data_IF_907232252232
#
_entry.id   IF_907232252232
#
_cell.length_a   1.000
_cell.length_b   1.000
_cell.length_c   1.000
_cell.angle_alpha   90.00
_cell.angle_beta   90.00
_cell.angle_gamma   90.00
#
_symmetry.space_group_name_H-M   'P 1'
#
loop_
_entity.id
_entity.type
_entity.pdbx_description
1 polymer ?
#
# COMPACT_ATOMS: atom_id res chain seq x y z
N UNK A 1 -8.91 -24.14 -35.04
CA UNK A 1 -8.36 -24.23 -33.42
C UNK A 1 -8.57 -23.10 -33.01
N UNK A 2 -9.15 -22.36 -31.95
CA UNK A 2 -9.77 -20.97 -32.17
C UNK A 2 -8.26 -20.71 -30.23
N UNK A 3 -7.55 -19.99 -30.63
CA UNK A 3 -6.97 -18.81 -29.78
C UNK A 3 -7.11 -18.67 -28.72
N UNK A 4 -7.15 -18.97 -27.47
CA UNK A 4 -7.44 -18.41 -26.75
C UNK A 4 -6.88 -16.61 -26.55
N UNK A 5 -7.89 -16.12 -26.25
CA UNK A 5 -6.97 -14.52 -26.23
C UNK A 5 -6.31 -14.28 -24.57
N UNK A 6 -5.07 -14.81 -24.46
CA UNK A 6 -4.37 -14.03 -23.25
C UNK A 6 -4.97 -12.73 -22.64
N UNK A 7 -5.67 -12.44 -22.40
CA UNK A 7 -6.22 -11.75 -21.56
C UNK A 7 -5.30 -11.55 -20.40
N UNK A 8 -4.04 -10.61 -20.68
CA UNK A 8 -2.91 -10.43 -19.47
C UNK A 8 -3.50 -10.00 -18.08
N UNK A 9 -3.58 -10.40 -17.38
CA UNK A 9 -4.35 -10.39 -15.67
C UNK A 9 -3.07 -9.19 -15.22
N UNK A 10 -3.42 -7.70 -15.23
CA UNK A 10 -2.81 -6.41 -15.48
C UNK A 10 -3.08 -6.15 -14.19
N UNK A 11 -2.12 -7.05 -12.74
CA UNK A 11 -1.52 -6.14 -11.96
C UNK A 11 -0.09 -5.36 -12.05
N UNK A 12 -0.26 -4.22 -11.44
CA UNK A 12 0.89 -3.30 -10.91
C UNK A 12 1.16 -3.02 -9.97
N UNK A 13 2.48 -3.29 -9.42
CA UNK A 13 3.25 -2.92 -8.30
C UNK A 13 4.41 -2.13 -8.65
N UNK A 14 4.27 -0.99 -8.10
CA UNK A 14 5.69 -0.03 -8.08
C UNK A 14 5.94 0.60 -6.41
N UNK A 15 7.52 0.51 -6.86
CA UNK A 15 8.05 1.15 -5.88
C UNK A 15 8.74 2.19 -6.37
N UNK A 16 9.02 3.22 -5.36
CA UNK A 16 9.75 4.56 -5.65
C UNK A 16 10.21 5.25 -4.45
N UNK A 17 11.81 5.35 -4.54
CA UNK A 17 12.36 5.58 -3.10
C UNK A 17 13.02 6.54 -3.46
N UNK A 18 13.13 7.88 -2.99
CA UNK A 18 14.01 9.09 -3.20
C UNK A 18 14.78 9.18 -1.58
N UNK A 19 16.12 9.23 -1.56
CA UNK A 19 16.82 9.64 -0.48
C UNK A 19 17.86 8.10 0.28
N UNK A 20 18.22 7.94 1.54
CA UNK A 20 18.60 7.01 2.12
C UNK A 20 18.47 6.12 2.99
N UNK A 21 18.58 5.30 2.82
CA UNK A 21 17.82 4.03 3.73
C UNK A 21 16.75 3.37 3.97
N UNK A 22 16.22 3.61 2.88
CA UNK A 22 14.80 3.51 2.56
C UNK A 22 14.51 2.07 2.69
N UNK A 23 13.77 1.06 2.55
CA UNK A 23 13.07 -0.16 2.72
C UNK A 23 11.84 -0.16 2.28
N UNK A 24 11.54 -1.07 1.40
CA UNK A 24 9.93 -1.10 1.06
C UNK A 24 10.20 -3.02 0.69
N UNK A 25 9.26 -3.56 1.29
CA UNK A 25 8.81 -4.75 0.34
C UNK A 25 7.29 -4.83 0.27
N UNK A 26 7.00 -5.39 -0.92
CA UNK A 26 5.10 -5.18 -1.47
C UNK A 26 5.30 -6.79 -2.33
N UNK A 27 4.55 -7.28 -1.67
CA UNK A 27 3.80 -8.72 -2.49
C UNK A 27 2.20 -8.57 -3.13
N UNK A 28 2.04 -9.02 -4.60
CA UNK A 28 0.87 -8.96 -5.09
C UNK A 28 0.61 -9.99 -5.03
N UNK A 29 -0.38 -10.70 -4.61
CA UNK A 29 -0.64 -12.12 -5.07
C UNK A 29 -2.12 -12.58 -5.06
N UNK A 30 -2.79 -12.99 -6.61
CA UNK A 30 -4.53 -13.30 -6.74
C UNK A 30 -4.91 -11.80 -6.95
N UNK A 31 -4.25 -11.01 -6.94
CA UNK A 31 -4.71 -9.44 -7.31
C UNK A 31 -5.13 -8.93 -9.12
N UNK A 32 -6.24 -9.35 -9.59
CA UNK A 32 -6.22 -9.06 -10.51
C UNK A 32 -6.34 -7.67 -10.94
N UNK A 33 -6.20 -7.03 -11.96
CA UNK A 33 -6.62 -5.69 -12.16
C UNK A 33 -6.18 -4.69 -11.05
N UNK A 34 -5.32 -4.94 -10.53
CA UNK A 34 -4.66 -4.56 -8.88
C UNK A 34 -3.43 -3.43 -9.03
N UNK A 35 -3.50 -2.42 -8.20
CA UNK A 35 -2.30 -1.47 -7.96
C UNK A 35 -2.14 -1.37 -6.69
N UNK A 36 -0.44 -1.76 -6.86
CA UNK A 36 0.03 -1.22 -5.52
C UNK A 36 1.18 0.13 -5.64
N UNK A 37 1.17 1.22 -5.08
CA UNK A 37 2.22 1.88 -5.14
C UNK A 37 2.79 2.41 -3.99
N UNK A 38 3.53 2.42 -4.07
CA UNK A 38 4.55 2.99 -2.28
C UNK A 38 5.75 3.92 -2.87
N UNK A 39 5.79 5.33 -2.40
CA UNK A 39 6.28 6.19 -2.24
C UNK A 39 7.10 6.10 -1.11
N UNK A 40 8.67 6.56 -1.35
CA UNK A 40 9.04 7.01 0.43
C UNK A 40 10.21 8.27 -0.26
N UNK A 41 9.90 9.48 -0.05
CA UNK A 41 10.57 10.41 0.27
C UNK A 41 11.48 10.59 1.43
N UNK A 42 12.60 10.85 1.64
CA UNK A 42 13.61 11.36 2.57
C UNK A 42 14.32 10.14 3.39
N UNK A 43 14.38 9.67 4.54
CA UNK A 43 15.50 9.18 4.50
C UNK A 43 15.10 8.10 6.07
N UNK A 44 15.31 6.46 5.56
CA UNK A 44 15.11 5.33 6.87
C UNK A 44 13.85 5.33 6.91
N UNK A 45 12.64 5.83 5.93
CA UNK A 45 10.97 4.92 5.71
C UNK A 45 11.41 3.62 5.30
N UNK A 46 10.30 2.60 6.07
CA UNK A 46 9.63 1.54 6.29
C UNK A 46 8.80 1.57 5.48
N UNK A 47 8.25 0.44 4.68
CA UNK A 47 7.05 -0.41 3.81
C UNK A 47 7.04 -1.63 4.06
N UNK A 48 5.93 -2.51 4.35
CA UNK A 48 5.68 -3.30 4.35
C UNK A 48 4.10 -3.85 3.88
N UNK A 49 3.78 -4.25 2.47
CA UNK A 49 2.56 -4.45 1.72
C UNK A 49 2.27 -5.45 1.00
N UNK A 50 1.17 -5.90 1.23
CA UNK A 50 0.51 -7.07 1.13
C UNK A 50 -0.96 -6.86 0.23
N UNK A 51 -1.17 -7.29 -0.85
CA UNK A 51 -2.49 -7.16 -1.98
C UNK A 51 -2.80 -8.42 -2.44
N UNK A 52 -4.04 -8.94 -1.85
CA UNK A 52 -4.35 -9.91 -2.75
C UNK A 52 -5.72 -9.87 -2.66
N UNK A 53 -6.45 -8.75 -3.05
CA UNK A 53 -7.80 -8.36 -3.59
C UNK A 53 -7.58 -8.05 -5.10
N UNK A 54 -9.13 -8.26 -5.32
CA UNK A 54 -8.87 -8.06 -7.30
C UNK A 54 -9.75 -6.38 -7.31
N UNK A 55 -9.30 -5.98 -8.48
CA UNK A 55 -10.09 -4.64 -8.90
C UNK A 55 -9.30 -3.44 -7.46
N UNK A 56 -8.57 -3.70 -7.20
CA UNK A 56 -8.33 -3.20 -5.57
C UNK A 56 -7.32 -2.28 -5.43
N UNK A 57 -6.93 -1.07 -4.81
CA UNK A 57 -5.77 -0.51 -5.17
C UNK A 57 -5.16 -0.29 -3.29
N UNK A 58 -3.76 -0.05 -3.17
CA UNK A 58 -3.02 0.05 -2.10
C UNK A 58 -2.06 1.30 -2.86
N UNK A 59 -2.39 2.52 -1.94
CA UNK A 59 -1.43 3.71 -2.34
C UNK A 59 -0.41 4.07 -0.87
N UNK A 60 0.59 4.42 -1.08
CA UNK A 60 1.60 4.61 0.52
C UNK A 60 2.56 5.81 -0.04
N UNK A 61 2.38 7.01 0.76
CA UNK A 61 3.59 8.17 0.62
C UNK A 61 3.44 8.19 2.23
N UNK A 62 5.08 8.18 1.93
CA UNK A 62 6.44 8.20 3.23
C UNK A 62 6.86 9.10 3.10
N UNK A 63 7.04 10.53 3.35
CA UNK A 63 7.62 11.94 2.71
C UNK A 63 8.44 12.43 4.49
N UNK A 64 9.87 12.20 5.22
CA UNK A 64 10.71 12.47 6.00
C UNK A 64 11.65 11.05 6.71
N UNK A 65 11.48 11.52 7.94
CA UNK A 65 12.50 10.48 8.55
C UNK A 65 12.06 9.52 9.57
N UNK A 66 12.20 8.29 9.12
CA UNK A 66 11.77 6.74 10.20
C UNK A 66 10.53 6.59 9.98
N UNK A 67 10.01 7.04 8.97
CA UNK A 67 8.02 6.51 8.79
C UNK A 67 8.00 5.08 8.48
N UNK A 68 7.08 4.35 8.97
CA UNK A 68 7.13 2.80 9.27
C UNK A 68 5.29 2.59 8.82
N UNK A 69 5.28 2.04 7.59
CA UNK A 69 3.67 1.43 7.37
C UNK A 69 3.96 -0.07 6.94
N UNK A 70 2.50 -0.79 7.76
CA UNK A 70 2.25 -2.02 7.41
C UNK A 70 1.00 -1.88 6.51
N UNK A 71 0.72 -2.23 5.42
CA UNK A 71 -0.85 -2.35 4.76
C UNK A 71 -1.27 -3.69 4.39
N UNK A 72 -2.48 -4.08 4.70
CA UNK A 72 -2.67 -5.69 4.31
C UNK A 72 -4.09 -5.16 3.69
N UNK A 73 -4.23 -5.83 2.03
CA UNK A 73 -5.49 -5.66 1.61
C UNK A 73 -5.94 -7.39 0.76
N UNK A 74 -6.88 -8.22 1.70
CA UNK A 74 -6.91 -9.46 0.80
C UNK A 74 -8.39 -9.85 1.21
N UNK A 75 -8.88 -10.54 0.01
CA UNK A 75 -10.43 -11.31 -0.10
C UNK A 75 -11.39 -9.63 -0.63
N UNK A 76 -10.91 -8.14 -0.47
CA UNK A 76 -11.67 -7.58 -1.27
C UNK A 76 -11.96 -7.83 -2.07
N UNK A 77 -12.80 -7.09 -3.30
CA UNK A 77 -12.96 -6.41 -4.21
C UNK A 77 -13.07 -5.03 -4.38
N UNK A 78 -13.05 -4.04 -5.19
CA UNK A 78 -12.84 -3.00 -5.40
C UNK A 78 -12.29 -1.89 -4.22
N UNK A 79 -11.73 -2.46 -3.16
CA UNK A 79 -11.36 -2.02 -2.16
C UNK A 79 -9.97 -0.96 -2.36
N UNK A 80 -9.74 0.34 -1.58
CA UNK A 80 -8.63 1.22 -1.38
C UNK A 80 -8.27 1.76 0.05
N UNK A 81 -6.68 1.40 -0.09
CA UNK A 81 -6.02 1.72 1.23
C UNK A 81 -5.40 3.05 0.39
N UNK A 82 -5.39 4.46 1.23
CA UNK A 82 -4.35 5.35 0.81
C UNK A 82 -3.84 5.66 2.20
N UNK A 83 -2.63 5.37 2.47
CA UNK A 83 -1.76 5.85 3.58
C UNK A 83 -0.88 7.25 3.38
N UNK A 84 -1.10 8.10 3.67
CA UNK A 84 0.35 9.20 3.59
C UNK A 84 0.57 9.68 5.63
N UNK A 85 1.85 9.45 5.29
CA UNK A 85 3.32 9.90 6.55
C UNK A 85 3.86 11.33 5.80
N UNK A 86 3.32 12.12 6.68
CA UNK A 86 4.57 13.53 6.99
C UNK A 86 5.33 13.85 8.15
N UNK A 87 6.12 13.75 8.40
CA UNK A 87 7.33 14.16 9.20
C UNK A 87 8.21 12.82 9.36
N UNK A 88 8.23 12.96 10.82
CA UNK A 88 9.51 12.20 11.37
C UNK A 88 8.59 10.99 12.38
N UNK A 89 9.25 9.73 12.44
CA UNK A 89 8.57 8.30 12.94
C UNK A 89 7.52 7.96 13.25
N UNK A 90 6.53 8.58 11.88
CA UNK A 90 5.29 8.32 11.94
C UNK A 90 5.28 6.65 11.89
N UNK A 91 3.91 6.22 12.64
CA UNK A 91 3.74 4.64 12.11
C UNK A 91 2.09 4.27 11.74
N UNK A 92 2.08 3.37 10.79
CA UNK A 92 0.79 3.16 10.23
C UNK A 92 0.22 1.81 10.20
N UNK A 93 -0.49 1.20 10.88
CA UNK A 93 -1.44 -0.19 10.42
C UNK A 93 -2.53 -0.30 9.70
N UNK A 94 -2.81 -0.86 8.44
CA UNK A 94 -3.88 -0.80 7.91
C UNK A 94 -4.45 -2.17 7.27
N UNK A 95 -5.58 -2.97 7.93
CA UNK A 95 -5.99 -4.07 7.14
C UNK A 95 -7.41 -3.91 6.77
N UNK A 96 -7.51 -4.55 5.89
CA UNK A 96 -8.79 -4.27 4.87
C UNK A 96 -9.00 -5.70 4.07
N UNK A 97 -10.02 -5.98 4.85
CA UNK A 97 -11.28 -7.22 3.67
C UNK A 97 -12.22 -6.94 3.11
N UNK A 98 -12.90 -5.81 3.55
CA UNK A 98 -14.26 -5.63 3.18
C UNK A 98 -14.18 -4.99 1.75
N UNK A 99 -15.24 -5.44 0.83
CA UNK A 99 -15.53 -4.86 -0.56
C UNK A 99 -15.79 -4.15 -0.42
N UNK A 100 -15.56 -2.82 -1.46
CA UNK A 100 -15.96 -1.54 -2.13
C UNK A 100 -16.12 -0.67 -1.16
N UNK A 101 -14.90 -0.70 -0.64
CA UNK A 101 -14.60 0.16 1.05
C UNK A 101 -13.72 0.94 0.72
N UNK A 102 -13.17 1.88 1.29
CA UNK A 102 -11.80 2.81 1.47
C UNK A 102 -11.37 3.15 3.25
N UNK A 103 -10.32 2.92 3.39
CA UNK A 103 -9.20 3.21 4.38
C UNK A 103 -8.34 4.29 3.96
N UNK A 104 -8.50 5.30 4.50
CA UNK A 104 -7.45 6.58 4.64
C UNK A 104 -7.26 7.17 5.52
N UNK A 105 -5.63 6.38 5.95
CA UNK A 105 -4.68 7.26 7.12
C UNK A 105 -3.87 8.50 6.57
N UNK A 106 -3.63 9.51 7.15
CA UNK A 106 -3.08 10.72 7.10
C UNK A 106 -2.45 10.81 8.34
N UNK A 107 -1.01 11.85 8.31
CA UNK A 107 -0.49 11.75 9.80
C UNK A 107 0.45 12.54 9.51
N UNK A 108 0.51 13.92 10.25
CA UNK A 108 1.76 14.71 9.93
C UNK A 108 1.87 15.43 11.63
N UNK A 109 3.24 15.28 11.10
CA UNK A 109 4.46 15.77 12.83
C UNK A 109 4.90 14.08 12.99
N UNK A 110 5.27 14.15 14.62
CA UNK A 110 6.54 13.44 14.83
C UNK A 110 5.87 12.43 16.13
N UNK A 111 5.88 11.09 15.34
CA UNK A 111 5.80 10.37 16.39
C UNK A 111 4.00 9.28 16.32
N UNK A 112 3.33 9.55 15.25
CA UNK A 112 1.94 9.36 15.15
C UNK A 112 1.97 8.10 15.01
N UNK A 113 1.06 7.35 15.58
CA UNK A 113 0.35 5.86 15.91
C UNK A 113 -0.95 5.93 15.18
N UNK A 114 -1.26 5.16 13.83
CA UNK A 114 -2.34 4.83 13.06
C UNK A 114 -2.88 3.50 13.24
N UNK A 115 -3.94 3.01 13.57
CA UNK A 115 -4.48 1.26 13.22
C UNK A 115 -5.45 1.27 12.18
N UNK A 116 -6.42 1.25 11.35
CA UNK A 116 -7.08 0.94 10.71
C UNK A 116 -7.58 -0.36 10.19
N UNK A 117 -8.50 -0.74 10.34
CA UNK A 117 -9.40 -2.01 9.85
C UNK A 117 -10.28 -1.92 9.71
N UNK A 118 -11.33 -2.51 8.67
CA UNK A 118 -12.28 -2.42 7.88
C UNK A 118 -12.70 -4.23 7.25
N UNK A 119 -13.47 -4.71 7.78
CA UNK A 119 -14.06 -6.04 7.46
C UNK A 119 -15.11 -6.40 7.13
#
# INVERSE_FOLDING_TARGET
MATYPQQAQHSTLKIYQQGNGNNATALQSNAFYSKTEIKQLGTVNGAKVGQGSDSSDIKLLQDGYGNNATLSQWNGKNAQIDVQQFGTNNGAVVNQTASSSLVSVTQFGNGNHATASQY
#
